data_IF_812638633184
#
_entry.id   IF_812638633184
#
_cell.length_a   1.000
_cell.length_b   1.000
_cell.length_c   1.000
_cell.angle_alpha   90.00
_cell.angle_beta   90.00
_cell.angle_gamma   90.00
#
_symmetry.space_group_name_H-M   'P 1'
#
loop_
_entity.id
_entity.type
_entity.pdbx_description
1 polymer ?
#
# COMPACT_ATOMS: atom_id res chain seq x y z
N UNK A 1 26.97 18.45 16.88
CA UNK A 1 26.14 19.41 15.66
C UNK A 1 24.90 18.22 15.21
N UNK A 2 23.70 18.89 15.84
CA UNK A 2 22.36 18.56 15.41
C UNK A 2 21.98 18.78 14.22
N UNK A 3 22.30 17.71 13.04
CA UNK A 3 21.61 17.61 11.96
C UNK A 3 20.07 17.54 11.95
N UNK A 4 19.14 18.12 12.83
CA UNK A 4 17.56 18.21 12.75
C UNK A 4 17.49 17.89 11.12
N UNK A 5 17.09 16.43 10.57
CA UNK A 5 16.58 16.55 9.12
C UNK A 5 15.32 17.30 9.46
N UNK A 6 15.33 18.35 8.04
CA UNK A 6 14.08 19.14 7.98
C UNK A 6 12.87 18.30 7.87
N UNK A 7 12.43 16.79 8.43
CA UNK A 7 11.59 16.92 8.11
C UNK A 7 10.18 17.57 7.11
N UNK A 8 10.12 17.61 6.17
CA UNK A 8 9.14 18.82 5.44
C UNK A 8 7.83 17.90 5.45
N UNK A 9 6.98 19.23 6.43
CA UNK A 9 5.69 18.93 7.02
C UNK A 9 4.95 18.57 6.10
N UNK A 10 4.35 17.09 6.20
CA UNK A 10 3.49 16.57 5.31
C UNK A 10 2.47 17.21 5.80
N UNK A 11 1.68 17.61 4.76
CA UNK A 11 0.15 17.89 4.67
C UNK A 11 -0.80 16.69 3.78
N UNK A 12 -1.62 15.96 4.83
CA UNK A 12 -2.65 14.96 4.31
C UNK A 12 -3.26 15.52 3.12
N UNK A 13 -3.51 16.77 3.17
CA UNK A 13 -4.53 17.59 1.83
C UNK A 13 -4.19 17.87 0.45
N UNK A 14 -2.80 17.81 0.57
CA UNK A 14 -1.90 17.56 -0.31
C UNK A 14 -1.94 16.10 -1.51
N UNK A 15 -2.67 15.38 -1.03
CA UNK A 15 -3.03 13.85 -1.03
C UNK A 15 -4.27 13.63 -1.61
N UNK A 16 -5.17 15.07 -2.16
CA UNK A 16 -6.23 14.78 -2.59
C UNK A 16 -6.07 14.72 -4.27
N UNK A 17 -6.87 14.27 -5.24
CA UNK A 17 -6.94 13.98 -6.03
C UNK A 17 -8.06 14.26 -6.96
N UNK A 18 -8.28 15.61 -7.62
CA UNK A 18 -9.16 16.14 -8.37
C UNK A 18 -9.28 15.93 -9.58
N UNK A 19 -7.45 16.05 -10.24
CA UNK A 19 -7.36 16.24 -11.71
C UNK A 19 -5.95 15.68 -11.93
N UNK A 20 -5.38 15.82 -12.81
CA UNK A 20 -4.21 14.91 -13.62
C UNK A 20 -3.22 15.40 -12.53
N UNK A 21 -3.04 17.07 -12.64
CA UNK A 21 -1.86 17.81 -12.10
C UNK A 21 -2.30 16.69 -10.39
N UNK A 22 -3.17 16.91 -9.78
CA UNK A 22 -3.15 16.38 -8.31
C UNK A 22 -2.79 14.80 -8.33
N UNK A 23 -3.06 14.03 -9.21
CA UNK A 23 -2.25 12.96 -9.29
C UNK A 23 -0.32 12.62 -9.13
N UNK A 24 -0.28 13.38 -10.05
CA UNK A 24 1.46 13.58 -11.02
C UNK A 24 2.08 14.22 -9.50
N UNK A 25 1.47 15.16 -8.81
CA UNK A 25 1.76 15.80 -7.22
C UNK A 25 1.73 14.59 -6.51
N UNK A 26 0.79 14.20 -5.71
CA UNK A 26 0.34 13.17 -5.31
C UNK A 26 1.49 11.71 -5.35
N UNK A 27 2.02 11.62 -6.51
CA UNK A 27 2.77 10.67 -7.01
C UNK A 27 4.15 11.03 -6.25
N UNK A 28 4.79 12.40 -6.99
CA UNK A 28 5.99 12.79 -6.35
C UNK A 28 6.08 12.85 -5.00
N UNK A 29 5.20 13.15 -4.46
CA UNK A 29 4.91 13.62 -2.76
C UNK A 29 5.11 12.10 -2.12
N UNK A 30 4.58 10.83 -2.61
CA UNK A 30 4.64 9.48 -2.06
C UNK A 30 6.01 9.15 -2.32
N UNK A 31 6.63 9.30 -3.38
CA UNK A 31 7.90 8.75 -3.20
C UNK A 31 8.69 9.49 -2.12
N UNK A 32 8.97 10.75 -1.86
CA UNK A 32 9.23 11.76 -1.20
C UNK A 32 8.98 10.89 0.56
N UNK A 33 7.51 10.80 0.60
CA UNK A 33 7.40 9.82 1.87
C UNK A 33 8.15 8.85 1.81
N UNK A 34 7.82 7.87 1.20
CA UNK A 34 8.76 6.62 1.36
C UNK A 34 10.25 6.47 1.76
N UNK A 35 10.58 7.38 1.89
CA UNK A 35 12.39 7.95 1.25
C UNK A 35 12.36 8.64 2.83
N UNK A 36 11.46 9.01 3.13
CA UNK A 36 11.35 9.68 4.50
C UNK A 36 10.64 8.29 5.56
N UNK A 37 10.03 7.94 5.00
CA UNK A 37 9.80 6.53 5.79
C UNK A 37 10.47 5.32 5.78
N UNK A 38 11.52 5.30 4.99
CA UNK A 38 12.77 3.86 5.35
C UNK A 38 13.62 5.25 6.29
N UNK A 39 14.08 6.33 6.12
CA UNK A 39 14.54 6.98 7.01
C UNK A 39 14.28 6.68 8.04
N UNK A 40 13.06 6.93 8.57
CA UNK A 40 12.62 6.91 10.10
C UNK A 40 12.84 5.26 10.57
N UNK A 41 12.69 4.54 9.80
CA UNK A 41 12.85 3.14 9.82
C UNK A 41 13.80 2.34 10.52
N UNK A 42 15.28 3.63 9.48
CA UNK A 42 16.47 3.03 10.39
C UNK A 42 16.93 4.49 11.49
N UNK A 43 16.43 5.27 11.58
CA UNK A 43 16.64 6.06 12.69
C UNK A 43 16.11 5.92 13.71
N UNK A 44 14.38 5.75 14.51
CA UNK A 44 13.95 5.78 15.35
C UNK A 44 14.02 4.15 15.49
N UNK A 45 13.35 3.27 14.57
CA UNK A 45 13.22 2.04 14.48
C UNK A 45 14.71 0.89 14.35
N UNK A 46 15.64 1.38 14.35
CA UNK A 46 16.70 1.08 14.27
C UNK A 46 16.87 -0.33 13.20
N UNK A 47 16.07 -0.22 12.70
CA UNK A 47 15.98 -1.31 10.77
C UNK A 47 17.72 -1.27 10.72
N UNK A 48 18.11 -2.38 10.23
CA UNK A 48 19.14 -2.21 8.95
C UNK A 48 18.62 -1.57 7.67
N UNK A 49 19.40 -0.70 6.90
CA UNK A 49 18.88 0.50 5.85
C UNK A 49 18.86 -0.98 5.06
N UNK A 50 18.90 -2.24 4.67
CA UNK A 50 18.58 -2.96 4.00
C UNK A 50 16.42 -3.79 4.22
N UNK A 51 16.68 -3.78 5.31
CA UNK A 51 15.52 -3.93 5.75
C UNK A 51 13.99 -2.99 5.19
N UNK A 52 14.90 -1.84 6.01
CA UNK A 52 14.16 -0.42 5.99
C UNK A 52 13.40 0.03 4.22
N UNK A 53 14.74 -0.07 3.24
CA UNK A 53 14.48 -0.21 1.97
C UNK A 53 13.60 -1.43 1.55
N UNK A 54 13.19 -2.32 2.24
CA UNK A 54 12.65 -3.37 1.53
C UNK A 54 11.13 -3.20 2.35
N UNK A 55 10.48 -2.44 3.33
CA UNK A 55 9.28 -2.64 3.80
C UNK A 55 8.73 -1.00 2.76
N UNK A 56 9.66 0.35 2.82
CA UNK A 56 9.00 0.68 1.70
C UNK A 56 8.92 1.05 0.35
N UNK A 57 9.70 -0.19 -0.41
CA UNK A 57 9.76 -0.95 -1.39
C UNK A 57 8.25 -2.06 -1.87
N UNK A 58 7.91 -2.43 -0.57
CA UNK A 58 6.69 -3.20 -0.16
C UNK A 58 5.61 -2.24 -0.34
N UNK A 59 5.70 -1.44 -0.16
CA UNK A 59 4.40 -0.48 0.02
C UNK A 59 4.26 0.29 -0.99
N UNK A 60 5.50 0.91 -1.84
CA UNK A 60 5.10 1.17 -3.05
C UNK A 60 4.05 0.90 -4.15
N UNK A 61 3.75 -0.11 -4.52
CA UNK A 61 2.84 -0.47 -5.50
C UNK A 61 0.95 -0.10 -5.18
N UNK A 62 1.00 -0.55 -3.73
CA UNK A 62 -0.03 -0.21 -2.97
C UNK A 62 -0.44 1.25 -3.04
N UNK A 63 0.58 2.44 -2.62
CA UNK A 63 0.22 3.81 -2.49
C UNK A 63 0.26 4.16 -3.72
N UNK A 64 1.37 3.55 -4.40
CA UNK A 64 1.10 5.00 -6.10
C UNK A 64 0.42 4.10 -7.05
N UNK A 65 0.99 2.89 -7.44
CA UNK A 65 -0.14 1.93 -8.57
C UNK A 65 -1.45 1.89 -8.54
N UNK A 66 -1.89 1.50 -6.96
CA UNK A 66 -3.38 1.06 -6.63
C UNK A 66 -4.00 2.60 -5.80
N UNK A 67 -3.17 2.95 -4.93
CA UNK A 67 -4.20 4.11 -4.26
C UNK A 67 -4.50 5.17 -5.44
N UNK A 68 -3.12 6.10 -5.36
CA UNK A 68 -2.76 7.26 -6.27
C UNK A 68 -3.32 6.98 -7.80
N UNK A 69 -2.57 6.01 -8.89
CA UNK A 69 -3.14 6.09 -9.96
C UNK A 69 -4.22 5.07 -10.27
N UNK A 70 -4.83 4.02 -10.18
CA UNK A 70 -5.74 3.41 -10.37
C UNK A 70 -7.80 3.64 -9.49
N UNK A 71 -7.06 3.94 -7.92
CA UNK A 71 -8.53 4.55 -7.65
C UNK A 71 -8.36 6.14 -7.21
N UNK A 72 -7.06 7.20 -7.22
CA UNK A 72 -7.20 8.37 -7.30
C UNK A 72 -7.86 8.93 -5.77
N UNK A 73 -7.49 8.01 -4.50
CA UNK A 73 -7.87 8.46 -3.69
C UNK A 73 -6.53 8.80 -2.84
N UNK A 74 -6.69 9.70 -1.83
CA UNK A 74 -5.79 9.98 -1.14
C UNK A 74 -5.59 9.09 -0.09
N UNK A 75 -4.09 8.56 0.27
CA UNK A 75 -3.33 7.46 0.84
C UNK A 75 -3.51 7.74 2.19
N UNK A 76 -3.78 8.87 2.69
CA UNK A 76 -4.14 9.07 4.07
C UNK A 76 -5.40 8.58 4.77
N UNK A 77 -6.70 8.84 3.75
CA UNK A 77 -7.68 8.71 4.24
C UNK A 77 -8.32 7.88 2.90
N UNK A 78 -7.64 6.44 2.69
CA UNK A 78 -8.58 4.98 1.65
C UNK A 78 -9.94 4.94 2.54
N UNK A 79 -10.73 4.11 1.63
CA UNK A 79 -11.69 3.51 1.50
C UNK A 79 -11.56 2.02 2.43
N UNK A 80 -12.34 2.32 3.45
CA UNK A 80 -12.33 0.34 4.26
C UNK A 80 -12.21 -0.63 2.50
N UNK A 81 -11.56 -1.86 2.57
CA UNK A 81 -11.41 -3.06 2.33
C UNK A 81 -10.29 -2.75 1.40
N UNK A 82 -9.67 -1.44 0.68
CA UNK A 82 -8.45 -1.45 -0.35
C UNK A 82 -7.48 -2.54 0.22
N UNK A 83 -6.67 -2.84 0.74
CA UNK A 83 -5.57 -3.38 0.69
C UNK A 83 -6.14 -5.08 0.62
N UNK A 84 -7.77 -5.61 1.07
CA UNK A 84 -8.08 -6.53 0.48
C UNK A 84 -8.35 -6.41 -1.18
N UNK A 85 -9.00 -5.47 -1.76
CA UNK A 85 -8.59 -5.41 -3.43
C UNK A 85 -7.59 -5.01 -3.98
N UNK A 86 -6.48 -5.04 -3.05
CA UNK A 86 -5.27 -4.89 -3.81
C UNK A 86 -4.42 -5.99 -4.30
N UNK A 87 -4.54 -6.72 -2.86
CA UNK A 87 -3.84 -8.11 -2.50
C UNK A 87 -4.89 -9.05 -3.03
N UNK A 88 -6.04 -9.17 -2.62
CA UNK A 88 -6.84 -10.34 -3.16
C UNK A 88 -7.17 -10.16 -5.04
N UNK A 89 -7.20 -9.21 -5.56
CA UNK A 89 -7.61 -8.76 -7.03
C UNK A 89 -6.08 -8.23 -7.89
N UNK A 90 -6.13 -6.44 -7.59
CA UNK A 90 -5.10 -5.71 -8.69
C UNK A 90 -3.79 -5.95 -8.69
N UNK A 91 -3.36 -6.78 -7.68
CA UNK A 91 -2.15 -7.08 -7.69
C UNK A 91 -2.32 -8.39 -8.20
N UNK A 92 -3.13 -9.64 -8.38
CA UNK A 92 -3.36 -10.41 -9.14
C UNK A 92 -3.22 -10.65 -10.39
N UNK A 93 -4.62 -9.65 -10.80
CA UNK A 93 -4.36 -9.67 -12.14
C UNK A 93 -3.46 -8.29 -13.48
N UNK A 94 -2.55 -7.60 -12.30
CA UNK A 94 -1.79 -6.89 -12.84
C UNK A 94 -0.24 -7.22 -13.07
N UNK A 95 0.10 -8.68 -12.55
CA UNK A 95 1.22 -9.27 -12.12
C UNK A 95 1.12 -10.72 -13.40
N UNK A 96 2.69 -10.63 -13.96
CA UNK A 96 2.67 -11.80 -14.43
C UNK A 96 2.73 -13.00 -14.06
N UNK A 97 3.45 -13.16 -12.57
CA UNK A 97 3.60 -14.20 -11.73
C UNK A 97 3.08 -14.02 -10.33
N UNK A 98 1.93 -13.45 -9.93
CA UNK A 98 1.65 -13.29 -8.66
C UNK A 98 2.18 -14.24 -7.89
N UNK A 99 2.60 -14.03 -6.72
CA UNK A 99 3.01 -14.86 -5.85
C UNK A 99 3.08 -14.90 -3.98
N UNK A 100 2.49 -15.57 -2.94
CA UNK A 100 2.05 -15.16 -1.94
C UNK A 100 3.78 -14.63 -1.42
N UNK A 101 5.31 -14.66 -1.94
CA UNK A 101 6.26 -14.45 -1.37
C UNK A 101 6.17 -12.88 -1.32
N UNK A 102 6.45 -12.54 -2.52
CA UNK A 102 6.27 -11.28 -3.20
C UNK A 102 4.71 -10.47 -2.26
N UNK A 103 3.82 -10.78 -2.73
CA UNK A 103 2.52 -10.40 -1.95
C UNK A 103 2.93 -10.08 -0.31
N UNK A 104 3.63 -11.37 0.63
CA UNK A 104 3.85 -10.95 2.02
C UNK A 104 4.36 -9.80 2.14
N UNK A 105 5.52 -9.91 1.19
CA UNK A 105 6.70 -8.81 1.67
C UNK A 105 5.62 -7.55 1.13
N UNK A 106 4.89 -6.72 0.27
CA UNK A 106 4.30 -6.04 0.04
C UNK A 106 2.94 -5.62 1.45
N UNK A 107 2.52 -6.84 1.84
CA UNK A 107 1.33 -6.29 2.83
C UNK A 107 2.04 -6.43 4.05
N UNK A 108 3.50 -6.58 4.60
CA UNK A 108 4.54 -5.73 5.62
C UNK A 108 4.72 -4.62 5.43
N UNK A 109 4.96 -4.03 4.08
CA UNK A 109 5.31 -2.90 3.69
C UNK A 109 4.25 -1.75 3.98
N UNK A 110 3.10 -2.35 3.34
CA UNK A 110 1.95 -1.54 3.61
C UNK A 110 1.46 -1.01 5.08
N UNK A 111 1.70 -2.31 6.58
CA UNK A 111 0.99 -2.29 7.70
C UNK A 111 2.10 -1.60 8.04
N UNK A 112 3.78 -1.58 7.85
CA UNK A 112 4.62 -0.48 8.54
C UNK A 112 4.84 1.11 8.51
N UNK A 113 4.23 0.79 6.78
CA UNK A 113 4.06 2.63 6.46
C UNK A 113 2.88 3.19 6.94
N UNK A 114 1.86 2.40 7.32
CA UNK A 114 0.15 2.95 7.56
C UNK A 114 0.53 2.84 9.60
N UNK A 115 1.62 2.22 10.09
CA UNK A 115 1.97 2.67 11.59
C UNK A 115 2.70 3.43 11.72
N UNK A 116 3.18 3.89 10.91
CA UNK A 116 4.48 5.53 10.58
C UNK A 116 3.37 6.07 10.39
N UNK A 117 2.74 6.12 9.58
CA UNK A 117 1.37 7.04 9.44
C UNK A 117 0.52 7.60 10.70
N UNK A 118 0.23 6.96 11.55
CA UNK A 118 -0.11 6.58 12.09
C UNK A 118 0.80 7.13 14.11
N UNK A 119 1.71 7.23 14.04
CA UNK A 119 3.19 7.71 14.82
C UNK A 119 3.38 9.13 14.20
N UNK A 120 3.00 9.98 13.24
CA UNK A 120 3.10 10.72 12.63
C UNK A 120 1.47 11.88 13.11
N UNK A 121 0.67 11.03 13.19
CA UNK A 121 -0.67 11.92 13.39
C UNK A 121 -1.58 12.06 11.89
N UNK A 122 -0.70 11.57 10.97
CA UNK A 122 -1.39 11.93 9.83
C UNK A 122 -2.93 10.74 9.19
N UNK A 123 -3.21 9.70 10.44
CA UNK A 123 -3.91 8.89 10.23
C UNK A 123 -4.43 8.40 11.83
N UNK A 124 -5.67 7.97 11.97
CA UNK A 124 -6.14 7.73 13.10
C UNK A 124 -6.10 5.92 13.49
N UNK A 125 -6.36 5.35 14.88
CA UNK A 125 -6.30 4.30 15.28
C UNK A 125 -7.12 3.27 14.72
N UNK A 126 -8.56 3.78 14.27
CA UNK A 126 -9.49 2.80 13.40
C UNK A 126 -8.93 2.61 12.14
N UNK A 127 -8.23 3.15 11.55
CA UNK A 127 -7.65 3.03 10.14
C UNK A 127 -6.58 1.82 9.98
N UNK A 128 -5.49 1.74 11.20
CA UNK A 128 -4.44 1.09 11.29
C UNK A 128 -4.88 -0.92 12.08
N UNK A 129 -6.55 -0.54 12.50
CA UNK A 129 -6.76 -1.49 12.81
C UNK A 129 -7.71 -2.63 11.33
N UNK A 130 -7.70 -1.69 10.91
CA UNK A 130 -8.25 -2.10 9.29
C UNK A 130 -7.70 -2.87 8.42
N UNK A 131 -6.42 -2.09 8.42
CA UNK A 131 -5.27 -2.24 7.45
C UNK A 131 -4.30 -3.61 8.34
N UNK A 132 -3.94 -3.62 9.24
CA UNK A 132 -3.74 -4.90 9.96
C UNK A 132 -4.27 -5.41 9.72
N UNK A 133 -5.68 -5.60 10.03
CA UNK A 133 -6.80 -7.11 10.09
C UNK A 133 -6.60 -7.91 8.15
N UNK A 134 -6.36 -6.52 7.31
CA UNK A 134 -6.44 -7.18 5.83
C UNK A 134 -4.92 -7.29 5.57
N UNK A 135 -3.95 -6.75 6.25
CA UNK A 135 -2.59 -7.64 5.97
C UNK A 135 -2.46 -8.94 6.09
N UNK A 136 -3.31 -9.11 7.19
CA UNK A 136 -3.08 -10.35 8.37
C UNK A 136 -3.58 -11.65 7.34
N UNK A 137 -5.17 -11.59 6.29
CA UNK A 137 -5.18 -12.06 5.51
C UNK A 137 -4.24 -12.79 4.43
N UNK A 138 -3.14 -13.27 4.88
CA UNK A 138 -2.24 -13.15 3.49
C UNK A 138 -2.60 -14.86 2.77
N UNK A 139 -3.16 -15.80 4.10
CA UNK A 139 -3.44 -16.92 3.70
C UNK A 139 -4.75 -16.86 2.24
N UNK A 140 -5.66 -16.15 2.51
CA UNK A 140 -6.71 -15.88 2.17
C UNK A 140 -6.22 -15.47 0.42
N UNK A 141 -5.01 -14.21 0.56
CA UNK A 141 -4.74 -13.81 -0.78
C UNK A 141 -3.71 -14.75 -1.46
N UNK A 142 -3.45 -16.02 -0.98
CA UNK A 142 -2.67 -16.89 -1.33
C UNK A 142 -3.28 -18.34 -1.92
N UNK A 143 -4.49 -18.31 -1.45
CA UNK A 143 -5.04 -19.52 -1.84
C UNK A 143 -6.42 -18.73 -3.13
N UNK A 144 -6.43 -17.14 -3.15
CA UNK A 144 -7.12 -16.18 -4.22
C UNK A 144 -5.98 -16.52 -5.48
N UNK A 145 -4.73 -16.25 -5.14
CA UNK A 145 -3.56 -16.55 -6.31
C UNK A 145 -3.96 -18.16 -7.07
N UNK A 146 -3.97 -18.75 -6.10
CA UNK A 146 -4.04 -20.38 -6.81
C UNK A 146 -5.59 -20.37 -7.43
N UNK A 147 -5.96 -19.69 -6.91
CA UNK A 147 -7.49 -20.23 -7.74
C UNK A 147 -7.45 -19.15 -9.05
N UNK A 148 -7.08 -18.19 -9.06
CA UNK A 148 -6.36 -17.53 -10.03
C UNK A 148 -5.70 -18.64 -11.36
N UNK A 149 -4.98 -19.02 -10.42
CA UNK A 149 -4.16 -20.14 -11.78
C UNK A 149 -5.46 -21.45 -12.45
N UNK A 150 -5.89 -21.49 -11.86
CA UNK A 150 -7.11 -22.77 -11.67
C UNK A 150 -8.00 -22.32 -12.83
N UNK A 151 -8.39 -21.11 -12.87
CA UNK A 151 -9.18 -20.54 -14.15
C UNK A 151 -9.33 -21.39 -15.12
N UNK A 152 -10.81 -21.86 -15.42
CA UNK A 152 -11.14 -22.05 -16.78
C UNK A 152 -12.06 -21.84 -17.45
N UNK A 153 -12.22 -21.81 -18.97
CA UNK A 153 -13.28 -20.17 -19.89
C UNK A 153 -13.87 -19.40 -18.69
N UNK A 154 -15.50 -19.00 -18.44
CA UNK A 154 -15.32 -17.90 -18.22
C UNK A 154 -15.36 -17.98 -16.50
N UNK A 155 -14.73 -19.00 -15.79
CA UNK A 155 -14.15 -18.78 -14.65
C UNK A 155 -13.38 -17.22 -13.93
N UNK A 156 -13.22 -16.87 -14.83
CA UNK A 156 -12.53 -15.17 -14.43
C UNK A 156 -13.28 -14.18 -13.98
N UNK A 157 -15.07 -14.34 -14.39
CA UNK A 157 -15.93 -13.51 -14.39
C UNK A 157 -16.80 -13.79 -13.07
N UNK A 158 -16.28 -14.94 -12.79
CA UNK A 158 -16.91 -15.34 -11.14
C UNK A 158 -15.82 -15.22 -10.26
N UNK A 159 -14.43 -15.01 -10.48
CA UNK A 159 -13.42 -14.93 -9.53
C UNK A 159 -13.50 -13.16 -9.14
N UNK A 160 -13.72 -12.99 -10.49
CA UNK A 160 -13.50 -11.12 -10.31
C UNK A 160 -14.96 -10.40 -9.78
N UNK A 161 -15.63 -11.02 -9.34
CA UNK A 161 -17.21 -10.81 -8.45
C UNK A 161 -16.93 -11.04 -6.95
N UNK A 162 -16.22 -11.78 -6.57
CA UNK A 162 -15.72 -12.16 -5.00
C UNK A 162 -15.09 -11.12 -4.34
N UNK A 163 -14.25 -10.26 -5.12
CA UNK A 163 -13.31 -8.85 -4.43
C UNK A 163 -13.62 -7.87 -5.25
N UNK A 164 -14.58 -7.79 -5.62
CA UNK A 164 -14.94 -6.35 -6.95
C UNK A 164 -14.08 -5.41 -6.24
N UNK A 165 -13.28 -4.52 -7.82
CA UNK A 165 -12.89 -3.74 -7.63
C UNK A 165 -13.19 -2.33 -7.92
N UNK A 166 -14.43 -2.46 -8.33
CA UNK A 166 -15.24 -1.39 -9.50
C UNK A 166 -15.25 0.02 -8.60
N UNK A 167 -15.53 0.97 -8.95
CA UNK A 167 -15.31 2.46 -8.53
C UNK A 167 -16.01 3.01 -7.03
#
# INVERSE_FOLDING_TARGET
MSDKNETSQVNPDDFRIDTLDDEIRADRQCTELLKGFAASMVQDHQLPPLEAGQLAHGADPFLRDYLIANRRENLFQPSPGRVRQFAGHFYIVNNMEPNRRELASMLAGIEAFYRYCLEQGWVNAALIETITEECAAIDDYAARIESFWDLKDDGFIAWRQEIPIDK
#
